data_IF_233286990273
#
_entry.id   IF_233286990273
#
_cell.length_a   1.000
_cell.length_b   1.000
_cell.length_c   1.000
_cell.angle_alpha   90.00
_cell.angle_beta   90.00
_cell.angle_gamma   90.00
#
_symmetry.space_group_name_H-M   'P 1'
#
loop_
_entity.id
_entity.type
_entity.pdbx_description
1 polymer ?
#
# COMPACT_ATOMS: atom_id res chain seq x y z
N UNK A 1 12.05 -8.36 -21.35
CA UNK A 1 13.10 -8.34 -20.74
C UNK A 1 13.01 -7.20 -19.96
N UNK A 2 12.23 -6.48 -19.63
CA UNK A 2 12.42 -5.16 -18.85
C UNK A 2 13.40 -4.86 -17.84
N UNK A 3 14.47 -4.02 -18.53
CA UNK A 3 15.73 -3.59 -17.96
C UNK A 3 16.06 -3.70 -16.45
N UNK A 4 17.16 -3.81 -15.50
CA UNK A 4 17.24 -3.79 -14.39
C UNK A 4 17.09 -2.71 -13.71
N UNK A 5 16.86 -1.15 -14.57
CA UNK A 5 16.23 -0.23 -14.18
C UNK A 5 15.22 0.28 -14.18
N UNK A 6 14.27 -0.24 -14.01
CA UNK A 6 12.82 -0.47 -14.01
C UNK A 6 12.26 0.10 -12.55
N UNK A 7 11.91 1.19 -11.91
CA UNK A 7 11.39 1.26 -10.75
C UNK A 7 9.87 1.68 -10.55
N UNK A 8 9.41 0.79 -9.23
CA UNK A 8 8.03 0.88 -9.63
C UNK A 8 7.73 2.49 -8.92
N UNK A 9 6.96 2.93 -10.05
CA UNK A 9 6.59 4.36 -9.61
C UNK A 9 5.37 4.73 -8.78
N UNK A 10 4.46 3.56 -8.68
CA UNK A 10 3.19 3.56 -7.98
C UNK A 10 2.32 2.51 -8.37
N UNK A 11 0.84 1.70 -7.57
CA UNK A 11 0.62 0.46 -8.32
C UNK A 11 -0.89 0.88 -7.91
N UNK A 12 -1.92 0.72 -8.49
CA UNK A 12 -3.11 0.61 -8.05
C UNK A 12 -3.81 -0.66 -7.85
N UNK A 13 -4.84 -1.19 -6.56
CA UNK A 13 -5.75 -1.71 -6.63
C UNK A 13 -6.95 -1.53 -6.51
N UNK A 14 -7.95 -1.87 -6.42
CA UNK A 14 -9.32 -1.32 -6.14
C UNK A 14 -9.59 -1.03 -5.00
N UNK A 15 -10.14 0.31 -3.96
CA UNK A 15 -9.48 0.94 -2.79
C UNK A 15 -8.11 1.59 -2.50
N UNK A 16 -7.30 1.31 -2.74
CA UNK A 16 -5.91 2.18 -3.25
C UNK A 16 -6.75 3.80 -2.69
N UNK A 17 -6.16 4.63 -2.42
CA UNK A 17 -6.15 6.24 -2.41
C UNK A 17 -4.54 6.57 -3.29
N UNK A 18 -4.84 7.66 -3.74
CA UNK A 18 -3.56 7.99 -4.24
C UNK A 18 -1.74 8.01 -3.02
N UNK A 19 -1.03 8.03 -3.91
CA UNK A 19 0.23 8.17 -3.21
C UNK A 19 0.68 9.60 -2.66
N UNK A 20 0.54 9.94 -1.91
CA UNK A 20 1.46 11.77 -1.33
C UNK A 20 2.70 11.19 -0.33
N UNK A 21 3.50 12.01 -0.52
CA UNK A 21 4.64 12.19 -0.15
C UNK A 21 4.30 13.85 0.75
N UNK A 22 5.33 13.73 2.20
CA UNK A 22 4.99 14.86 2.56
C UNK A 22 6.22 16.39 1.94
N UNK A 23 5.94 17.55 1.98
CA UNK A 23 5.97 18.56 1.12
C UNK A 23 8.04 18.51 0.58
N UNK A 24 8.55 17.86 1.47
CA UNK A 24 10.02 18.07 1.19
C UNK A 24 10.88 16.96 0.41
N UNK A 25 9.62 15.81 0.75
CA UNK A 25 9.75 14.20 0.21
C UNK A 25 9.72 14.34 -0.89
N UNK A 26 10.15 13.37 -2.22
CA UNK A 26 9.44 12.77 -3.37
C UNK A 26 10.67 12.01 -4.04
N UNK A 27 9.86 11.53 -5.13
CA UNK A 27 10.79 11.02 -6.45
C UNK A 27 10.56 11.21 -7.62
N UNK A 28 12.28 11.54 -7.98
CA UNK A 28 12.56 11.95 -9.19
C UNK A 28 11.88 11.17 -10.65
N UNK A 29 11.04 11.55 -11.13
CA UNK A 29 11.26 10.78 -13.05
C UNK A 29 12.19 11.53 -13.37
N UNK A 30 13.03 11.25 -14.04
CA UNK A 30 14.12 11.54 -15.02
C UNK A 30 13.51 12.10 -15.91
N UNK A 31 13.88 13.20 -16.85
CA UNK A 31 13.82 13.58 -17.99
C UNK A 31 14.00 13.08 -18.88
N UNK A 32 13.27 12.24 -20.13
CA UNK A 32 12.85 11.28 -21.49
C UNK A 32 12.76 10.31 -20.58
N UNK A 33 12.10 9.84 -19.94
CA UNK A 33 11.83 8.39 -19.12
C UNK A 33 10.64 8.16 -19.79
N UNK A 34 10.51 6.74 -19.92
CA UNK A 34 8.88 5.93 -20.74
C UNK A 34 8.68 5.60 -19.23
N UNK A 35 7.13 6.05 -19.08
CA UNK A 35 6.16 5.56 -18.14
C UNK A 35 5.38 4.48 -18.78
N UNK A 36 6.11 3.09 -18.32
CA UNK A 36 5.17 1.92 -18.73
C UNK A 36 4.24 1.49 -17.58
N UNK A 37 2.82 1.49 -18.66
CA UNK A 37 1.54 0.55 -17.46
C UNK A 37 1.56 -0.98 -17.68
N UNK A 38 1.46 -1.12 -16.62
CA UNK A 38 0.92 -3.08 -16.81
C UNK A 38 -0.29 -3.27 -15.97
N UNK A 39 -1.23 -3.62 -16.89
CA UNK A 39 -2.05 -3.56 -16.31
C UNK A 39 -2.94 -5.10 -16.74
N UNK A 40 -3.46 -5.66 -15.37
CA UNK A 40 -4.24 -7.08 -15.10
C UNK A 40 -5.45 -6.96 -14.59
N UNK A 41 -6.26 -7.72 -15.88
CA UNK A 41 -7.57 -7.72 -15.84
C UNK A 41 -8.07 -8.75 -15.40
N UNK A 42 -8.95 -9.08 -14.58
CA UNK A 42 -9.80 -10.00 -13.97
C UNK A 42 -10.37 -10.86 -15.76
N UNK A 43 -10.57 -12.18 -15.83
CA UNK A 43 -11.12 -12.34 -16.69
C UNK A 43 -12.45 -12.08 -17.29
N UNK A 44 -12.83 -12.37 -18.31
CA UNK A 44 -13.97 -11.86 -18.38
C UNK A 44 -14.45 -12.80 -19.91
N UNK A 45 -15.97 -13.19 -20.04
CA UNK A 45 -16.83 -13.91 -20.87
C UNK A 45 -17.06 -13.69 -21.93
N UNK A 46 -16.70 -11.94 -21.93
CA UNK A 46 -17.18 -11.19 -23.07
C UNK A 46 -15.73 -9.93 -23.79
N UNK A 47 -15.68 -9.80 -24.33
CA UNK A 47 -15.07 -8.73 -24.99
C UNK A 47 -14.96 -7.13 -24.26
N UNK A 48 -14.21 -7.00 -23.83
CA UNK A 48 -14.76 -5.39 -23.58
C UNK A 48 -13.18 -4.31 -23.69
N UNK A 49 -13.96 -3.04 -23.62
CA UNK A 49 -12.75 -1.97 -23.71
C UNK A 49 -12.38 -1.46 -22.40
N UNK A 50 -10.89 -1.05 -21.96
CA UNK A 50 -10.77 0.03 -21.49
C UNK A 50 -9.98 1.38 -22.06
N UNK A 51 -10.41 2.30 -20.95
CA UNK A 51 -10.07 3.23 -21.47
C UNK A 51 -9.41 4.25 -20.07
N UNK A 52 -8.19 3.32 -19.81
CA UNK A 52 -7.48 3.93 -18.02
C UNK A 52 -6.86 4.84 -18.62
N UNK A 53 -6.92 6.16 -17.69
CA UNK A 53 -6.02 7.68 -17.45
C UNK A 53 -5.04 6.72 -16.19
N UNK A 54 -3.64 8.06 -16.00
CA UNK A 54 -2.54 7.72 -15.22
C UNK A 54 -2.80 9.38 -14.38
N UNK A 55 -3.22 9.81 -13.59
CA UNK A 55 -2.63 11.10 -13.77
C UNK A 55 -1.31 11.02 -12.47
N UNK A 56 -0.11 11.46 -13.16
CA UNK A 56 0.76 12.03 -12.10
C UNK A 56 1.17 13.31 -11.40
N UNK A 57 1.02 13.57 -10.12
CA UNK A 57 0.54 15.10 -9.47
C UNK A 57 2.35 15.52 -9.44
N UNK A 58 2.75 16.73 -9.63
CA UNK A 58 4.18 17.02 -9.63
C UNK A 58 4.30 18.10 -8.65
N UNK A 59 5.11 18.09 -7.79
CA UNK A 59 5.53 18.94 -6.72
C UNK A 59 6.05 20.29 -7.63
N UNK A 60 5.90 21.55 -6.94
CA UNK A 60 5.94 22.61 -8.03
C UNK A 60 7.62 23.34 -6.76
N UNK A 61 7.44 22.70 -5.51
CA UNK A 61 8.73 22.83 -4.71
C UNK A 61 9.82 21.88 -5.27
N UNK A 62 10.75 22.22 -4.84
CA UNK A 62 12.62 21.30 -4.76
C UNK A 62 12.01 20.22 -3.65
N UNK A 63 12.40 18.87 -4.41
CA UNK A 63 12.58 17.35 -3.55
C UNK A 63 13.82 17.86 -2.85
N UNK A 64 13.66 17.75 -1.37
CA UNK A 64 15.33 18.21 -0.58
C UNK A 64 15.37 16.33 -0.49
N UNK A 65 14.30 15.60 -0.27
CA UNK A 65 15.08 14.02 0.35
C UNK A 65 14.20 13.38 -0.83
N UNK A 66 15.00 12.57 -1.55
CA UNK A 66 14.67 11.44 -2.66
C UNK A 66 14.28 10.58 -2.28
N UNK A 67 13.03 9.56 -2.12
CA UNK A 67 12.70 8.48 -2.39
C UNK A 67 13.37 7.32 -2.71
N UNK A 68 13.88 6.71 -2.14
CA UNK A 68 14.57 4.93 -2.82
C UNK A 68 13.75 4.07 -2.41
N UNK A 69 14.07 2.93 -3.58
CA UNK A 69 12.90 1.85 -3.56
C UNK A 69 13.97 0.47 -3.64
N UNK A 70 13.88 -0.04 -2.69
CA UNK A 70 14.32 -1.74 -2.83
C UNK A 70 13.28 -2.27 -2.87
N UNK A 71 13.36 -3.59 -4.25
CA UNK A 71 12.27 -4.61 -4.30
C UNK A 71 12.87 -5.69 -3.58
N UNK A 72 12.59 -6.42 -2.45
CA UNK A 72 12.94 -7.55 -1.58
C UNK A 72 11.92 -8.53 -1.86
N UNK A 73 12.13 -9.64 -3.15
CA UNK A 73 12.00 -10.66 -4.03
C UNK A 73 12.27 -11.86 -3.75
N UNK A 74 11.63 -12.58 -3.96
CA UNK A 74 12.12 -14.07 -3.72
C UNK A 74 11.36 -15.61 -5.06
N UNK A 75 12.09 -15.47 -6.01
CA UNK A 75 11.65 -16.35 -7.41
C UNK A 75 12.09 -17.86 -7.25
N UNK A 76 12.76 -18.04 -6.04
CA UNK A 76 13.24 -19.62 -6.09
C UNK A 76 12.25 -21.15 -5.04
N UNK A 77 10.85 -20.78 -5.60
CA UNK A 77 10.42 -21.63 -4.72
C UNK A 77 9.49 -22.21 -5.21
N UNK A 78 8.85 -23.55 -4.44
CA UNK A 78 7.50 -24.27 -4.91
C UNK A 78 6.70 -24.37 -3.83
N UNK A 79 5.38 -24.07 -4.31
CA UNK A 79 4.48 -24.96 -3.43
C UNK A 79 3.70 -25.92 -3.46
N UNK A 80 3.86 -27.18 -3.04
CA UNK A 80 3.26 -28.56 -2.99
C UNK A 80 2.23 -28.82 -2.54
N UNK A 81 1.18 -29.33 -3.73
CA UNK A 81 -0.11 -29.59 -3.48
C UNK A 81 -0.56 -30.44 -1.89
N UNK A 82 -1.53 -29.72 -1.07
CA UNK A 82 -2.56 -30.13 -0.04
C UNK A 82 -0.95 -29.88 0.67
N UNK A 83 -0.36 -28.81 0.80
CA UNK A 83 0.59 -28.27 2.17
C UNK A 83 0.18 -26.78 2.24
N UNK A 84 0.11 -26.33 3.68
CA UNK A 84 0.94 -25.12 4.39
C UNK A 84 2.38 -25.14 4.59
N UNK A 85 2.72 -23.79 3.47
CA UNK A 85 4.29 -23.53 3.17
C UNK A 85 4.34 -22.48 3.96
N UNK A 86 5.48 -22.22 5.08
CA UNK A 86 5.78 -21.08 5.41
C UNK A 86 7.47 -20.41 4.73
N UNK A 87 7.36 -19.36 3.57
CA UNK A 87 8.31 -18.94 3.37
C UNK A 87 8.94 -17.63 4.08
N UNK A 88 10.44 -17.93 4.81
CA UNK A 88 11.37 -16.47 5.49
C UNK A 88 11.81 -16.33 4.50
N UNK A 89 12.24 -15.06 4.58
CA UNK A 89 13.49 -14.43 3.96
C UNK A 89 14.54 -13.10 4.74
N UNK A 90 15.14 -12.84 4.51
CA UNK A 90 15.78 -12.14 5.57
C UNK A 90 16.56 -11.11 4.60
N UNK A 91 16.81 -9.87 4.54
CA UNK A 91 17.55 -8.99 4.24
C UNK A 91 18.29 -7.66 5.36
N UNK A 92 19.44 -7.58 4.90
CA UNK A 92 20.32 -7.08 5.98
C UNK A 92 20.26 -5.92 5.44
N UNK A 93 20.41 -4.71 6.18
CA UNK A 93 20.27 -3.19 6.26
C UNK A 93 21.92 -2.69 6.91
N UNK A 94 22.31 -2.07 5.63
CA UNK A 94 23.54 -2.03 5.04
C UNK A 94 24.20 -0.32 5.98
N UNK A 95 23.28 0.56 5.72
CA UNK A 95 22.97 1.68 6.04
C UNK A 95 21.58 1.95 7.17
N UNK A 96 21.38 3.47 7.78
CA UNK A 96 20.47 3.78 8.86
C UNK A 96 19.67 4.05 7.71
N UNK A 97 18.43 3.48 7.85
CA UNK A 97 17.47 4.10 6.89
C UNK A 97 16.15 4.42 7.97
N UNK A 98 15.05 5.54 7.20
CA UNK A 98 13.49 5.89 7.56
C UNK A 98 12.83 5.23 6.42
N UNK A 99 12.04 4.15 6.71
CA UNK A 99 11.30 3.48 6.25
C UNK A 99 9.75 4.30 5.65
N UNK A 100 9.40 4.57 4.42
CA UNK A 100 8.90 5.17 3.71
C UNK A 100 7.33 4.59 4.39
N UNK A 101 7.21 3.17 3.58
CA UNK A 101 6.03 2.25 3.34
C UNK A 101 6.42 1.08 2.46
N UNK A 102 5.57 -0.02 2.98
CA UNK A 102 5.71 -1.31 2.87
C UNK A 102 4.70 -2.12 1.92
N UNK A 103 4.94 -2.56 0.45
CA UNK A 103 3.71 -3.37 0.21
C UNK A 103 4.40 -4.78 0.32
N UNK A 104 3.89 -5.29 1.04
CA UNK A 104 3.37 -7.34 1.30
C UNK A 104 2.74 -7.87 0.23
N UNK A 105 2.91 -8.49 -0.67
CA UNK A 105 1.99 -8.93 -1.96
C UNK A 105 2.41 -10.71 -2.16
N UNK A 106 1.52 -11.05 -2.52
CA UNK A 106 1.58 -12.54 -3.09
C UNK A 106 0.02 -13.07 -3.42
N UNK A 107 -0.27 -13.69 -4.01
CA UNK A 107 -1.48 -14.24 -4.80
C UNK A 107 -2.51 -14.98 -4.10
N UNK A 108 -2.98 -15.66 -4.38
CA UNK A 108 -4.78 -16.30 -3.76
C UNK A 108 -3.84 -17.70 -2.72
N UNK A 109 -2.45 -18.21 -2.95
CA UNK A 109 -2.55 -18.69 -2.16
C UNK A 109 -1.97 -18.48 -0.93
N UNK A 110 -1.58 -17.42 -0.92
CA UNK A 110 -1.22 -16.38 0.65
C UNK A 110 -1.94 -16.75 1.47
N UNK A 111 -1.63 -16.87 2.80
CA UNK A 111 -2.89 -16.52 4.07
C UNK A 111 -2.28 -15.59 5.29
N UNK A 112 -1.26 -15.26 5.46
CA UNK A 112 -0.44 -14.69 6.16
C UNK A 112 0.86 -13.58 5.91
N UNK A 113 1.06 -12.73 6.56
CA UNK A 113 2.38 -12.01 6.21
C UNK A 113 2.77 -11.34 7.81
N UNK A 114 3.95 -11.79 8.15
CA UNK A 114 4.79 -10.69 9.39
C UNK A 114 6.20 -10.72 8.78
N UNK A 115 6.52 -9.34 9.14
CA UNK A 115 7.84 -8.98 8.70
C UNK A 115 8.03 -7.83 10.15
N UNK A 116 9.23 -7.56 10.33
CA UNK A 116 10.39 -7.18 11.39
C UNK A 116 11.15 -7.03 11.05
N UNK A 117 11.97 -5.89 11.69
CA UNK A 117 13.54 -6.00 12.01
C UNK A 117 14.07 -6.40 12.93
N UNK A 118 15.22 -7.00 13.20
CA UNK A 118 16.09 -7.25 14.08
C UNK A 118 17.26 -6.54 14.18
N UNK A 119 17.77 -5.69 15.12
CA UNK A 119 18.56 -4.95 15.67
C UNK A 119 20.08 -5.92 16.15
N UNK A 120 20.90 -5.16 15.93
CA UNK A 120 22.23 -6.18 16.53
C UNK A 120 22.49 -5.63 17.48
N UNK A 121 21.64 -5.28 18.52
CA UNK A 121 21.22 -5.50 19.83
C UNK A 121 20.36 -6.36 20.52
N UNK A 122 19.90 -7.18 18.94
CA UNK A 122 18.87 -8.18 18.98
C UNK A 122 17.37 -7.82 19.71
N UNK A 123 16.80 -6.06 19.57
CA UNK A 123 15.68 -5.89 19.46
C UNK A 123 14.72 -5.86 18.57
N UNK A 124 14.07 -5.69 18.44
CA UNK A 124 12.24 -6.51 17.34
C UNK A 124 12.16 -4.71 17.19
N UNK A 125 11.84 -4.58 16.09
CA UNK A 125 11.22 -3.48 15.07
C UNK A 125 10.06 -3.81 14.56
N UNK A 126 8.99 -4.06 15.10
CA UNK A 126 7.52 -4.11 14.06
C UNK A 126 7.61 -3.77 12.91
N UNK A 127 7.37 -4.20 11.89
CA UNK A 127 6.91 -3.13 10.71
C UNK A 127 5.56 -3.67 10.46
N UNK A 128 4.95 -4.51 10.30
CA UNK A 128 3.91 -5.15 9.52
C UNK A 128 3.19 -6.46 9.87
N UNK A 129 2.11 -7.24 10.39
CA UNK A 129 1.71 -7.54 10.04
C UNK A 129 0.02 -8.14 9.79
N UNK A 130 0.08 -9.02 9.03
CA UNK A 130 -1.13 -9.02 7.94
C UNK A 130 -1.78 -10.60 8.49
N UNK A 131 -2.79 -10.94 9.34
CA UNK A 131 -2.84 -11.85 10.70
C UNK A 131 -3.64 -12.45 9.09
N UNK A 132 -4.41 -12.33 8.47
CA UNK A 132 -5.35 -13.02 7.07
C UNK A 132 -5.23 -11.98 5.71
N UNK A 133 -4.23 -13.31 4.98
CA UNK A 133 -4.34 -12.16 3.69
C UNK A 133 -5.24 -11.98 2.94
N UNK A 134 -5.79 -11.23 1.94
CA UNK A 134 -6.81 -10.76 1.04
C UNK A 134 -6.56 -10.45 -0.09
N UNK A 135 -6.34 -11.13 -1.01
CA UNK A 135 -6.02 -10.62 -2.29
C UNK A 135 -6.92 -9.42 -2.95
N UNK A 136 -7.52 -9.63 -2.76
CA UNK A 136 -8.63 -8.15 -2.99
C UNK A 136 -8.36 -7.40 -2.66
N UNK A 137 -7.51 -6.74 -1.12
CA UNK A 137 -6.65 -6.17 -0.54
C UNK A 137 -5.17 -5.89 -0.45
N UNK A 138 -4.91 -5.33 -1.40
CA UNK A 138 -3.27 -5.14 -1.91
C UNK A 138 -3.07 -3.57 -1.66
N UNK A 139 -2.51 -3.23 -0.42
CA UNK A 139 -1.79 -2.00 -0.22
C UNK A 139 -0.78 -1.69 0.06
N UNK A 140 -0.24 -0.67 -0.48
CA UNK A 140 0.48 0.23 0.64
C UNK A 140 0.91 0.34 2.29
N UNK A 141 1.42 0.07 2.91
CA UNK A 141 1.69 0.79 4.33
C UNK A 141 2.48 1.15 4.92
N UNK A 142 2.26 2.38 5.31
CA UNK A 142 2.78 3.40 6.03
C UNK A 142 2.71 3.09 7.28
N UNK A 143 3.98 3.24 8.23
CA UNK A 143 3.96 3.88 9.31
C UNK A 143 3.41 5.09 9.98
N UNK A 144 2.71 5.37 11.15
CA UNK A 144 2.33 6.64 11.63
C UNK A 144 3.71 7.63 11.32
N UNK A 145 4.94 7.52 11.52
CA UNK A 145 6.20 8.46 11.64
C UNK A 145 6.89 7.53 11.11
N UNK A 146 8.08 8.59 10.01
CA UNK A 146 9.39 7.63 9.26
C UNK A 146 9.84 6.68 10.01
N UNK A 147 9.58 5.24 9.84
CA UNK A 147 10.59 4.18 10.98
C UNK A 147 11.66 3.69 10.39
N UNK A 148 12.32 4.44 11.67
CA UNK A 148 13.94 4.38 11.27
C UNK A 148 14.32 2.54 11.47
N UNK A 149 14.62 2.28 11.19
CA UNK A 149 15.74 0.93 10.88
C UNK A 149 17.58 1.15 10.76
N UNK A 150 18.36 1.07 12.21
CA UNK A 150 19.62 0.82 11.97
C UNK A 150 20.33 -0.04 11.41
N UNK A 151 21.40 0.63 10.57
CA UNK A 151 22.15 -0.45 10.05
C UNK A 151 22.95 -1.19 10.85
N UNK A 152 23.18 -2.64 10.30
CA UNK A 152 23.25 -3.90 10.69
C UNK A 152 22.11 -4.65 11.15
N UNK A 153 20.97 -3.91 10.91
CA UNK A 153 19.73 -4.87 11.35
C UNK A 153 19.45 -5.80 10.04
N UNK A 154 18.54 -6.97 10.14
CA UNK A 154 18.44 -7.80 10.01
C UNK A 154 16.88 -7.58 9.26
N UNK A 155 16.31 -7.42 8.28
CA UNK A 155 14.83 -7.46 8.25
C UNK A 155 14.29 -8.69 7.73
N UNK A 156 13.16 -9.19 8.51
CA UNK A 156 12.82 -11.02 8.27
C UNK A 156 11.58 -10.28 7.67
N UNK A 157 10.81 -10.96 6.74
CA UNK A 157 9.95 -11.53 6.40
C UNK A 157 9.21 -13.06 6.24
N UNK A 158 8.13 -13.27 6.52
CA UNK A 158 7.65 -14.41 6.48
C UNK A 158 6.22 -14.43 5.83
N UNK A 159 6.23 -15.22 4.63
CA UNK A 159 4.27 -15.15 4.05
C UNK A 159 4.30 -16.31 4.41
N UNK A 160 2.99 -16.93 4.73
CA UNK A 160 2.23 -18.26 4.71
C UNK A 160 1.89 -18.66 3.48
N UNK A 161 1.57 -19.99 3.15
CA UNK A 161 0.98 -20.07 1.88
C UNK A 161 -0.25 -20.95 1.89
N UNK A 162 -1.25 -21.36 1.79
CA UNK A 162 -2.48 -22.58 1.72
C UNK A 162 -2.57 -23.22 0.51
N UNK A 163 -1.88 -24.06 -0.01
CA UNK A 163 -2.15 -24.74 -0.53
C UNK A 163 -3.02 -26.43 -0.64
N UNK A 164 -3.67 -26.15 0.02
CA UNK A 164 -4.51 -27.63 0.32
C UNK A 164 -6.37 -26.53 -0.06
N UNK A 165 -6.94 -27.95 -0.11
CA UNK A 165 -8.38 -28.31 -0.39
C UNK A 165 -9.20 -27.02 0.36
N UNK A 166 -8.50 -26.95 1.48
CA UNK A 166 -9.59 -26.01 2.49
C UNK A 166 -9.47 -24.53 2.48
N UNK A 167 -8.34 -23.97 1.13
CA UNK A 167 -8.38 -22.77 1.04
C UNK A 167 -9.18 -22.62 -0.38
N UNK A 168 -10.28 -21.59 -0.03
CA UNK A 168 -11.41 -21.41 -0.62
C UNK A 168 -10.91 -20.47 -2.20
N UNK A 169 -9.76 -20.38 -2.43
CA UNK A 169 -9.18 -19.28 -2.95
C UNK A 169 -8.14 -20.20 -4.04
N UNK A 170 -7.82 -21.29 -3.66
CA UNK A 170 -7.34 -21.93 -4.21
C UNK A 170 -7.44 -22.32 -6.09
N UNK A 171 -6.82 -21.72 -6.56
CA UNK A 171 -7.30 -21.63 -8.18
C UNK A 171 -6.84 -22.89 -8.65
N UNK A 172 -6.62 -23.79 -8.27
CA UNK A 172 -6.39 -25.78 -8.46
C UNK A 172 -7.09 -26.40 -7.67
N UNK A 173 -8.42 -27.37 -8.33
CA UNK A 173 -9.17 -28.08 -7.84
C UNK A 173 -8.98 -29.36 -8.32
N UNK A 174 -8.31 -30.68 -7.98
CA UNK A 174 -7.43 -30.79 -6.98
C UNK A 174 -6.44 -29.79 -6.78
N UNK A 175 -5.85 -29.48 -6.13
CA UNK A 175 -4.28 -28.99 -5.60
C UNK A 175 -3.26 -28.90 -6.25
N UNK A 176 -2.85 -28.37 -7.07
CA UNK A 176 -1.54 -28.76 -7.70
C UNK A 176 0.22 -27.88 -7.73
N UNK A 177 0.68 -28.42 -7.66
CA UNK A 177 2.03 -27.83 -7.73
C UNK A 177 1.78 -26.48 -8.63
N UNK A 178 2.61 -24.82 -7.23
CA UNK A 178 2.23 -23.98 -8.14
C UNK A 178 3.47 -23.21 -7.62
N UNK A 179 4.04 -22.48 -8.48
CA UNK A 179 5.05 -22.28 -8.89
C UNK A 179 5.48 -20.15 -8.80
N UNK A 180 6.32 -19.77 -8.63
CA UNK A 180 6.88 -18.20 -8.90
C UNK A 180 6.46 -17.81 -10.29
N UNK A 181 5.68 -16.72 -10.42
CA UNK A 181 5.30 -15.92 -11.91
C UNK A 181 4.21 -14.88 -11.50
N UNK A 182 3.92 -14.56 -12.81
CA UNK A 182 3.47 -13.12 -13.06
C UNK A 182 1.72 -13.51 -12.78
N UNK A 183 1.44 -14.24 -13.21
CA UNK A 183 -0.34 -15.00 -13.07
C UNK A 183 -0.90 -14.82 -12.01
N UNK A 184 -2.05 -14.03 -11.94
CA UNK A 184 -3.20 -14.93 -10.64
C UNK A 184 -3.02 -16.12 -9.84
N UNK A 185 -2.72 -17.04 -11.01
CA UNK A 185 -2.16 -18.55 -10.79
C UNK A 185 -1.60 -19.01 -10.20
N UNK A 186 -0.11 -18.31 -10.88
CA UNK A 186 1.23 -18.61 -9.92
C UNK A 186 1.18 -17.73 -8.33
N UNK A 187 2.67 -17.85 -7.94
CA UNK A 187 2.76 -17.13 -6.39
C UNK A 187 3.65 -16.17 -6.95
N UNK A 188 3.86 -15.20 -5.94
CA UNK A 188 4.82 -14.19 -5.14
C UNK A 188 5.13 -13.98 -4.05
N UNK A 189 6.11 -13.74 -3.95
CA UNK A 189 7.14 -13.24 -2.63
C UNK A 189 7.61 -12.23 -3.36
N UNK A 190 6.83 -11.00 -3.14
CA UNK A 190 7.29 -9.71 -3.42
C UNK A 190 6.75 -8.87 -2.76
N UNK A 191 7.83 -7.42 -2.14
CA UNK A 191 7.70 -6.45 -1.44
C UNK A 191 8.37 -5.45 -1.76
N UNK A 192 7.62 -4.38 -2.20
CA UNK A 192 8.21 -3.24 -2.37
C UNK A 192 8.51 -2.13 -1.23
N UNK A 193 9.68 -1.74 -1.11
CA UNK A 193 9.95 -0.96 0.15
C UNK A 193 10.47 0.51 -0.58
N UNK A 194 9.86 1.31 -0.23
CA UNK A 194 10.59 2.81 -0.45
C UNK A 194 10.88 3.55 1.24
N UNK A 195 12.31 4.05 0.78
CA UNK A 195 13.06 4.22 2.02
C UNK A 195 13.70 5.77 1.67
N UNK A 196 14.25 6.67 3.15
CA UNK A 196 15.29 7.18 2.88
C UNK A 196 16.43 7.05 3.30
N UNK A 197 17.36 7.68 2.99
CA UNK A 197 18.49 7.59 3.92
C UNK A 197 18.01 8.48 5.06
N UNK A 198 18.53 7.89 6.47
CA UNK A 198 18.04 8.36 7.45
C UNK A 198 18.89 9.79 7.66
N UNK A 199 18.14 10.50 8.38
CA UNK A 199 18.37 11.85 9.44
C UNK A 199 17.91 12.01 10.78
N UNK A 200 18.58 12.67 11.59
CA UNK A 200 18.58 12.76 12.87
C UNK A 200 16.80 13.73 12.71
N UNK A 201 15.98 12.93 13.52
CA UNK A 201 14.31 13.84 13.59
C UNK A 201 13.24 13.16 12.51
N UNK A 202 13.83 12.49 11.82
CA UNK A 202 13.22 11.58 11.17
C UNK A 202 11.64 11.06 11.83
N UNK A 203 12.08 10.82 12.43
CA UNK A 203 11.28 9.81 13.81
C UNK A 203 9.80 10.59 13.94
N UNK A 204 10.14 12.03 13.95
CA UNK A 204 9.11 13.19 14.26
C UNK A 204 8.35 13.45 12.80
N UNK A 205 9.17 13.06 11.48
CA UNK A 205 7.60 12.94 10.30
C UNK A 205 6.85 11.94 9.97
N UNK A 206 5.48 12.84 10.42
CA UNK A 206 3.89 12.14 10.37
C UNK A 206 4.05 11.68 8.96
N UNK A 207 3.86 10.36 8.81
CA UNK A 207 3.38 10.11 6.84
C UNK A 207 2.11 10.10 7.23
N UNK A 208 1.20 9.41 7.71
CA UNK A 208 -0.45 9.16 8.63
C UNK A 208 -0.94 9.99 7.25
N UNK A 209 -1.30 9.55 6.11
CA UNK A 209 -2.07 10.46 5.02
C UNK A 209 -3.03 10.42 6.15
N UNK A 210 -3.69 11.88 6.40
CA UNK A 210 -4.84 11.97 7.32
C UNK A 210 -5.73 10.62 7.03
N UNK A 211 -5.50 9.55 8.18
CA UNK A 211 -6.42 8.42 8.02
C UNK A 211 -7.96 8.79 8.08
N UNK A 212 -8.00 10.21 8.16
CA UNK A 212 -9.90 10.84 8.36
C UNK A 212 -10.68 10.73 7.28
N UNK A 213 -10.35 9.89 5.76
CA UNK A 213 -10.83 9.51 4.84
C UNK A 213 -11.28 8.40 4.54
N UNK A 214 -11.35 6.82 5.18
CA UNK A 214 -11.43 5.60 4.50
C UNK A 214 -12.63 5.54 3.83
N UNK A 215 -13.56 6.57 4.23
CA UNK A 215 -14.90 6.66 3.11
C UNK A 215 -15.35 8.25 3.32
N UNK A 216 -14.76 8.36 2.42
CA UNK A 216 -15.55 10.45 2.19
C UNK A 216 -16.65 10.53 2.40
N UNK A 217 -16.79 11.49 3.50
CA UNK A 217 -18.06 12.16 4.43
C UNK A 217 -17.54 11.33 5.71
N UNK A 218 -17.29 10.32 5.55
CA UNK A 218 -17.32 9.63 7.05
C UNK A 218 -16.79 10.23 8.37
N UNK A 219 -17.25 11.28 8.98
CA UNK A 219 -16.71 12.52 9.90
C UNK A 219 -16.66 11.78 11.33
N UNK A 220 -17.29 10.70 11.58
CA UNK A 220 -16.62 9.67 12.93
C UNK A 220 -15.88 8.79 12.74
N UNK A 221 -15.78 8.35 11.50
CA UNK A 221 -14.79 7.16 11.34
C UNK A 221 -15.77 5.96 11.86
N UNK A 222 -16.68 5.94 11.53
CA UNK A 222 -17.67 4.79 12.03
C UNK A 222 -17.77 3.35 10.86
N UNK A 223 -17.40 3.77 9.58
CA UNK A 223 -17.30 2.84 8.37
C UNK A 223 -18.60 3.00 7.45
N UNK A 224 -20.08 3.79 8.27
CA UNK A 224 -21.04 4.34 7.77
C UNK A 224 -21.73 5.82 7.03
N UNK A 225 -21.57 5.82 6.54
CA UNK A 225 -22.22 7.14 6.12
C UNK A 225 -23.88 7.59 6.33
N UNK A 226 -23.80 8.09 7.08
CA UNK A 226 -25.21 8.28 8.05
C UNK A 226 -25.82 9.67 8.24
N UNK A 227 -26.75 9.99 9.24
CA UNK A 227 -26.73 11.53 9.68
C UNK A 227 -26.19 11.97 10.48
N UNK A 228 -25.63 10.89 10.90
CA UNK A 228 -24.25 11.56 12.08
C UNK A 228 -22.80 12.26 12.15
N UNK A 229 -22.65 11.77 10.64
CA UNK A 229 -21.75 12.64 9.82
C UNK A 229 -21.75 13.99 9.29
N UNK A 230 -23.48 13.96 8.89
CA UNK A 230 -23.54 15.34 8.18
C UNK A 230 -23.73 16.68 9.72
N UNK A 231 -24.11 15.58 10.84
CA UNK A 231 -23.60 17.03 12.35
C UNK A 231 -22.66 17.30 12.29
N UNK A 232 -21.89 16.30 12.12
CA UNK A 232 -20.69 16.54 12.50
C UNK A 232 -19.73 17.45 11.40
N UNK A 233 -20.15 17.23 10.28
CA UNK A 233 -19.73 18.34 9.13
C UNK A 233 -20.38 19.79 9.55
N UNK A 234 -21.68 19.95 9.74
CA UNK A 234 -22.11 20.94 10.11
C UNK A 234 -21.43 21.71 11.56
N UNK A 235 -21.28 20.94 12.47
CA UNK A 235 -19.91 21.27 13.27
C UNK A 235 -18.72 21.93 12.90
N UNK A 236 -17.87 21.19 12.06
CA UNK A 236 -16.70 21.78 11.83
C UNK A 236 -16.71 22.89 10.62
N UNK A 237 -17.81 23.09 10.11
CA UNK A 237 -18.27 24.33 9.66
C UNK A 237 -18.44 25.43 10.27
N UNK A 238 -19.34 25.40 11.41
CA UNK A 238 -19.27 26.40 12.28
C UNK A 238 -18.04 26.96 13.33
N UNK A 239 -17.28 25.95 13.85
CA UNK A 239 -15.99 25.94 14.08
C UNK A 239 -14.94 26.56 13.45
N UNK A 240 -14.74 26.91 12.35
CA UNK A 240 -14.46 26.86 11.33
C UNK A 240 -12.88 25.83 11.29
N UNK A 241 -13.39 24.69 11.51
CA UNK A 241 -12.24 23.69 11.85
C UNK A 241 -11.57 22.80 10.16
N UNK A 242 -10.71 22.56 9.71
CA UNK A 242 -10.29 21.95 8.49
C UNK A 242 -10.15 20.27 8.98
N UNK A 243 -10.81 19.84 8.45
CA UNK A 243 -10.82 18.45 7.94
C UNK A 243 -10.69 17.84 6.16
N UNK A 244 -9.96 16.77 5.74
CA UNK A 244 -9.92 16.51 4.63
C UNK A 244 -10.91 16.02 3.99
N UNK A 245 -11.59 15.03 5.01
CA UNK A 245 -12.99 14.46 4.88
C UNK A 245 -13.72 14.94 4.55
N UNK A 246 -14.24 16.46 4.94
CA UNK A 246 -14.97 17.33 4.89
C UNK A 246 -14.68 18.26 3.28
N UNK A 247 -14.17 18.62 2.70
CA UNK A 247 -13.92 18.75 1.52
C UNK A 247 -14.62 18.04 0.42
N UNK A 248 -15.62 17.58 0.31
CA UNK A 248 -16.50 16.88 -0.56
C UNK A 248 -16.62 17.13 -1.98
N UNK A 249 -16.20 18.30 -2.42
CA UNK A 249 -16.43 18.60 -3.65
C UNK A 249 -14.84 19.06 -4.47
N UNK A 250 -13.78 19.18 -3.08
CA UNK A 250 -12.41 19.21 -3.38
C UNK A 250 -12.09 20.46 -4.15
N UNK A 251 -12.71 21.64 -3.64
CA UNK A 251 -12.07 23.09 -3.88
C UNK A 251 -11.57 23.62 -2.84
N UNK A 252 -11.22 22.85 -2.28
CA UNK A 252 -10.50 23.52 -0.65
C UNK A 252 -11.02 24.34 0.33
N UNK A 253 -12.40 24.44 0.37
CA UNK A 253 -13.41 24.82 1.24
C UNK A 253 -14.45 24.23 1.77
N UNK A 254 -14.28 24.10 2.94
CA UNK A 254 -15.49 23.23 3.26
C UNK A 254 -16.61 23.97 3.82
N UNK A 255 -17.82 23.65 3.28
CA UNK A 255 -18.86 24.98 3.57
C UNK A 255 -20.21 24.36 3.19
N UNK A 256 -21.55 24.48 2.87
CA UNK A 256 -22.89 24.47 2.98
C UNK A 256 -22.86 23.00 1.41
N UNK A 257 -21.98 23.36 0.61
CA UNK A 257 -22.32 22.49 -0.47
C UNK A 257 -21.64 21.20 -0.45
N UNK A 258 -20.80 21.04 0.49
CA UNK A 258 -19.88 19.66 0.93
C UNK A 258 -21.02 18.60 1.65
N UNK A 259 -22.40 19.51 2.65
CA UNK A 259 -23.15 19.44 3.62
C UNK A 259 -23.95 18.66 2.36
N UNK A 260 -24.43 19.48 1.66
CA UNK A 260 -25.53 18.81 -0.06
C UNK A 260 -24.88 17.65 -0.41
N UNK A 261 -23.07 17.42 -0.96
CA UNK A 261 -23.55 16.30 -1.37
C UNK A 261 -23.05 14.97 -0.29
N UNK A 262 -22.97 15.21 0.66
CA UNK A 262 -22.34 14.10 1.94
C UNK A 262 -24.17 13.47 1.74
N UNK A 263 -25.13 14.47 2.19
CA UNK A 263 -26.66 14.06 2.41
C UNK A 263 -26.86 13.08 0.68
N UNK A 264 -26.83 13.91 -0.31
CA UNK A 264 -26.99 12.97 -1.95
C UNK A 264 -26.13 11.49 -1.59
N UNK A 265 -25.14 11.73 -0.71
CA UNK A 265 -24.71 10.37 -0.72
C UNK A 265 -24.96 9.33 0.08
N UNK A 266 -25.69 9.95 1.19
CA UNK A 266 -26.70 9.25 2.06
C UNK A 266 -27.67 8.27 1.23
N UNK A 267 -28.52 9.44 0.33
CA UNK A 267 -29.69 9.21 -0.23
C UNK A 267 -29.49 8.13 -1.13
N UNK A 268 -28.61 7.54 -1.80
CA UNK A 268 -28.32 6.34 -2.66
C UNK A 268 -28.04 5.35 -2.49
#
# INVERSE_FOLDING_TARGET
NLSTTTDLIGGYAPGLSSVEYPETIGRTIPQNSDILVQVHYAPLLTDQEDLSSINLFYKEENIEREINQYIFDFWEFALPPNQVTSITRNLYIENDISMVNILPHCHLLGQSWEIYATTIENDTIPIIKIPKWDFDWQSFYYPEFLLKIPAGSTLTATCIYDNTINNPDNPNNPPQWVYPGDGTNDEMFFIPIEYLDYQPGDEDIYLGVDDQCLIFGDQNQDSYLNVLDVVILVNIILESNNSSCADLNSDSVVNILDIIILIDMILI
#
